data_IF_091010844978
#
_entry.id   IF_091010844978
#
_cell.length_a   1.000
_cell.length_b   1.000
_cell.length_c   1.000
_cell.angle_alpha   90.00
_cell.angle_beta   90.00
_cell.angle_gamma   90.00
#
_symmetry.space_group_name_H-M   'P 1'
#
loop_
_entity.id
_entity.type
_entity.pdbx_description
1 polymer ?
#
# COMPACT_ATOMS: atom_id res chain seq x y z
N UNK A 1 26.83 7.26 -65.82
CA UNK A 1 25.18 7.23 -65.11
C UNK A 1 25.28 8.62 -64.34
N UNK A 2 24.46 9.66 -64.15
CA UNK A 2 24.34 9.98 -63.07
C UNK A 2 23.35 9.70 -62.12
N UNK A 3 23.94 9.06 -60.85
CA UNK A 3 23.31 8.38 -59.80
C UNK A 3 22.14 9.53 -59.26
N UNK A 4 20.76 9.43 -59.19
CA UNK A 4 20.23 10.49 -58.54
C UNK A 4 20.56 10.85 -56.96
N UNK A 5 20.83 12.49 -57.06
CA UNK A 5 21.03 12.92 -55.55
C UNK A 5 19.80 12.88 -54.43
N UNK A 6 18.52 13.27 -54.87
CA UNK A 6 17.89 13.12 -53.65
C UNK A 6 17.49 11.87 -52.78
N UNK A 7 17.90 10.53 -53.38
CA UNK A 7 17.35 9.38 -52.71
C UNK A 7 18.57 8.72 -51.76
N UNK A 8 19.86 9.35 -52.42
CA UNK A 8 21.07 9.25 -51.52
C UNK A 8 21.22 9.69 -50.53
N UNK A 9 20.64 11.69 -50.48
CA UNK A 9 20.93 12.57 -49.32
C UNK A 9 19.67 11.86 -48.29
N UNK A 10 18.39 11.34 -48.73
CA UNK A 10 17.60 10.82 -47.58
C UNK A 10 18.35 9.62 -47.04
N UNK A 11 18.96 8.90 -47.46
CA UNK A 11 19.48 7.72 -47.15
C UNK A 11 20.68 7.91 -45.91
N UNK A 12 21.28 9.06 -46.29
CA UNK A 12 22.49 9.61 -45.32
C UNK A 12 21.63 10.27 -44.12
N UNK A 13 20.82 10.99 -44.10
CA UNK A 13 20.02 11.45 -43.01
C UNK A 13 19.63 10.29 -42.53
N UNK A 14 18.99 9.24 -42.92
CA UNK A 14 18.36 8.29 -42.20
C UNK A 14 19.31 7.57 -41.40
N UNK A 15 20.05 7.25 -41.74
CA UNK A 15 21.59 6.58 -40.94
C UNK A 15 22.05 7.35 -39.80
N UNK A 16 21.98 8.77 -40.08
CA UNK A 16 22.78 9.60 -39.09
C UNK A 16 21.46 9.57 -37.94
N UNK A 17 20.47 9.98 -38.37
CA UNK A 17 19.47 9.68 -37.73
C UNK A 17 19.83 8.71 -36.74
N UNK A 18 19.40 7.05 -36.81
CA UNK A 18 20.00 6.03 -36.49
C UNK A 18 20.53 6.08 -35.83
N UNK A 19 21.97 6.21 -36.38
CA UNK A 19 23.37 6.70 -35.41
C UNK A 19 22.76 7.70 -34.56
N UNK A 20 22.45 8.49 -34.59
CA UNK A 20 22.44 9.53 -33.18
C UNK A 20 21.09 8.93 -32.01
N UNK A 21 20.51 8.14 -32.60
CA UNK A 21 19.53 7.85 -31.28
C UNK A 21 20.37 6.58 -30.46
N UNK A 22 20.80 5.64 -31.54
CA UNK A 22 22.23 4.21 -30.90
C UNK A 22 22.79 5.13 -29.68
N UNK A 23 23.67 6.06 -30.34
CA UNK A 23 24.99 6.91 -29.82
C UNK A 23 24.16 7.30 -28.22
N UNK A 24 23.17 7.94 -28.02
CA UNK A 24 22.44 8.22 -27.11
C UNK A 24 22.03 7.72 -26.24
N UNK A 25 21.43 6.41 -26.97
CA UNK A 25 21.42 5.01 -25.64
C UNK A 25 21.97 4.70 -24.77
N UNK A 26 23.69 4.08 -26.05
CA UNK A 26 25.16 3.88 -25.23
C UNK A 26 25.29 4.91 -24.70
N UNK A 27 25.11 6.30 -24.73
CA UNK A 27 25.25 7.29 -24.05
C UNK A 27 25.09 7.01 -22.18
N UNK A 28 23.71 7.45 -22.67
CA UNK A 28 22.89 7.03 -21.70
C UNK A 28 23.35 6.09 -20.83
N UNK A 29 23.40 4.43 -21.27
CA UNK A 29 23.85 3.38 -20.27
C UNK A 29 25.08 3.54 -19.68
N UNK A 30 25.76 4.38 -20.66
CA UNK A 30 27.19 4.68 -20.05
C UNK A 30 27.49 5.61 -18.85
N UNK A 31 26.43 6.16 -18.71
CA UNK A 31 26.63 7.35 -17.09
C UNK A 31 26.20 6.24 -16.10
N UNK A 32 27.55 6.29 -15.70
CA UNK A 32 27.30 5.57 -14.20
C UNK A 32 26.36 6.34 -12.76
N UNK A 33 25.15 5.06 -12.85
CA UNK A 33 24.43 5.85 -11.94
C UNK A 33 25.06 6.10 -10.49
N UNK A 34 25.75 7.09 -10.41
CA UNK A 34 26.38 7.37 -9.27
C UNK A 34 25.50 8.21 -7.93
N UNK A 35 24.43 7.14 -7.70
CA UNK A 35 23.78 6.76 -6.65
C UNK A 35 25.11 6.54 -6.13
N UNK A 36 25.64 7.66 -5.32
CA UNK A 36 26.78 7.17 -3.90
C UNK A 36 25.45 6.56 -2.76
N UNK A 37 25.84 5.50 -2.82
CA UNK A 37 24.95 4.76 -2.01
C UNK A 37 25.01 5.50 -0.45
N UNK A 38 25.44 6.74 -0.50
CA UNK A 38 25.23 7.14 1.26
C UNK A 38 24.09 6.11 1.71
N UNK A 39 24.41 5.03 2.43
CA UNK A 39 23.61 4.07 3.18
C UNK A 39 23.23 5.43 4.55
N UNK A 40 21.75 5.27 4.36
CA UNK A 40 21.85 6.94 5.07
C UNK A 40 21.66 6.18 6.69
N UNK A 41 22.44 7.42 7.40
CA UNK A 41 22.79 6.40 8.78
C UNK A 41 21.61 6.44 9.56
N UNK A 42 21.37 5.14 10.45
CA UNK A 42 20.45 4.81 11.34
C UNK A 42 19.87 6.01 12.10
N UNK A 43 18.20 6.11 12.18
CA UNK A 43 18.03 7.31 12.76
C UNK A 43 18.57 6.91 14.19
N UNK A 44 18.42 7.82 14.99
CA UNK A 44 19.08 7.64 16.66
C UNK A 44 17.66 7.77 17.55
N UNK A 45 17.36 7.58 18.70
CA UNK A 45 16.25 7.38 18.97
C UNK A 45 15.31 6.08 19.69
N UNK A 46 14.33 5.80 20.31
CA UNK A 46 13.55 5.24 20.32
C UNK A 46 12.19 5.07 19.15
N UNK A 47 12.03 4.45 18.29
CA UNK A 47 10.72 4.64 17.49
C UNK A 47 9.71 3.12 17.70
N UNK A 48 8.94 3.69 17.52
CA UNK A 48 7.42 2.73 17.52
C UNK A 48 6.54 3.11 16.25
N UNK A 49 6.12 1.34 16.01
CA UNK A 49 5.21 2.03 14.65
C UNK A 49 3.64 1.00 15.58
N UNK A 50 3.04 2.11 16.04
CA UNK A 50 1.35 1.25 16.39
C UNK A 50 0.69 1.17 14.52
N UNK A 51 -0.46 0.06 14.71
CA UNK A 51 -1.24 -0.25 13.88
C UNK A 51 -2.39 -0.92 13.83
N UNK A 52 -3.49 0.15 13.93
CA UNK A 52 -4.62 -0.04 14.67
C UNK A 52 -5.44 -0.27 13.28
N UNK A 53 -6.23 -1.38 13.27
CA UNK A 53 -7.35 -1.93 12.09
C UNK A 53 -8.41 -1.73 12.57
N UNK A 54 -9.87 -1.32 11.86
CA UNK A 54 -10.95 -1.30 12.24
C UNK A 54 -11.82 -2.32 12.08
N UNK A 55 -10.96 -3.32 11.49
CA UNK A 55 -11.85 -4.71 10.99
C UNK A 55 -11.13 -6.11 11.49
N UNK A 56 -11.49 -7.20 11.39
CA UNK A 56 -10.44 -8.26 11.96
C UNK A 56 -10.17 -8.90 10.41
N UNK A 57 -8.76 -9.08 10.51
CA UNK A 57 -8.19 -9.38 9.50
C UNK A 57 -8.08 -11.22 9.18
N UNK A 58 -7.75 -11.86 8.16
CA UNK A 58 -7.78 -13.06 7.95
C UNK A 58 -6.14 -13.64 6.96
N UNK A 59 -5.76 -14.58 7.16
CA UNK A 59 -4.60 -14.91 5.71
C UNK A 59 -5.84 -15.35 4.90
N UNK A 60 -5.59 -15.10 3.22
CA UNK A 60 -6.11 -15.36 2.15
C UNK A 60 -5.96 -16.72 1.93
N UNK A 61 -6.67 -17.45 2.49
CA UNK A 61 -6.88 -18.77 2.05
C UNK A 61 -6.62 -19.02 0.17
N UNK A 62 -6.40 -18.25 -0.33
CA UNK A 62 -6.38 -18.53 -1.76
C UNK A 62 -5.10 -17.79 -2.36
N UNK A 63 -4.30 -17.11 -1.58
CA UNK A 63 -2.98 -16.64 -1.85
C UNK A 63 -1.91 -17.95 -2.41
N UNK A 64 -1.19 -17.38 -3.22
CA UNK A 64 -0.25 -18.56 -3.15
C UNK A 64 0.89 -18.30 -1.66
N UNK A 65 1.16 -19.47 -1.54
CA UNK A 65 1.87 -19.45 0.03
C UNK A 65 2.20 -18.35 0.70
N UNK A 66 3.39 -17.55 0.11
CA UNK A 66 4.22 -16.50 0.35
C UNK A 66 3.59 -15.40 0.58
N UNK A 67 2.07 -15.62 0.22
CA UNK A 67 1.42 -14.12 0.22
C UNK A 67 0.13 -14.32 1.07
N UNK A 68 0.20 -15.72 1.51
CA UNK A 68 -1.17 -15.47 2.63
C UNK A 68 -1.04 -15.09 4.04
N UNK A 69 -1.14 -13.99 4.03
CA UNK A 69 -1.45 -12.69 5.10
C UNK A 69 -2.09 -12.09 5.50
N UNK A 70 -2.69 -12.34 6.41
CA UNK A 70 -4.11 -10.95 6.90
C UNK A 70 -3.79 -9.84 7.33
N UNK A 71 -2.11 -9.42 7.39
CA UNK A 71 -1.66 -8.09 7.55
C UNK A 71 -0.15 -8.25 7.73
N UNK A 72 0.47 -7.39 6.74
CA UNK A 72 1.54 -7.72 6.22
C UNK A 72 2.48 -5.66 6.35
N UNK A 73 3.08 -5.23 6.65
CA UNK A 73 4.04 -4.40 7.07
C UNK A 73 5.28 -4.46 6.59
N UNK A 74 5.57 -3.37 5.63
CA UNK A 74 7.29 -3.19 5.80
C UNK A 74 7.66 -1.90 5.44
N UNK A 75 8.81 -1.91 5.91
CA UNK A 75 9.63 -0.67 6.00
C UNK A 75 11.01 -0.49 4.80
N UNK A 76 10.43 0.36 3.89
CA UNK A 76 11.78 0.52 2.70
C UNK A 76 12.26 -0.79 2.00
N UNK A 77 10.79 -1.39 1.63
CA UNK A 77 11.20 -3.32 1.23
C UNK A 77 11.33 -4.01 2.03
N UNK A 78 11.63 -3.47 3.29
CA UNK A 78 11.69 -4.87 4.49
C UNK A 78 10.93 -4.78 5.08
N UNK A 79 10.83 -6.64 5.57
CA UNK A 79 9.38 -6.92 5.74
C UNK A 79 9.97 -6.93 7.67
N UNK A 80 8.85 -6.05 8.47
CA UNK A 80 8.70 -5.58 9.75
C UNK A 80 7.70 -6.38 10.29
N UNK A 81 6.92 -6.56 10.16
CA UNK A 81 5.46 -7.39 10.60
C UNK A 81 5.10 -8.65 9.41
N UNK A 82 4.22 -9.46 9.83
CA UNK A 82 3.62 -10.26 9.06
C UNK A 82 2.83 -11.56 10.32
N UNK A 83 1.09 -11.33 9.78
CA UNK A 83 0.51 -11.81 10.68
C UNK A 83 -0.20 -13.05 9.65
N UNK A 84 0.14 -13.86 10.09
CA UNK A 84 -0.80 -15.41 9.16
C UNK A 84 -1.96 -15.65 9.76
N UNK A 85 -2.32 -15.44 11.20
CA UNK A 85 -3.28 -16.02 12.13
C UNK A 85 -3.70 -14.13 12.09
N UNK A 86 -5.72 -15.08 12.29
CA UNK A 86 -6.49 -13.50 12.61
C UNK A 86 -6.17 -12.54 13.31
N UNK A 87 -6.33 -11.00 13.40
CA UNK A 87 -6.15 -10.19 14.29
C UNK A 87 -7.49 -9.65 14.54
N UNK A 88 -7.68 -9.61 15.39
CA UNK A 88 -8.77 -8.69 15.81
C UNK A 88 -9.30 -7.38 16.04
N UNK A 89 -10.39 -6.45 15.26
CA UNK A 89 -10.76 -4.93 14.88
C UNK A 89 -10.76 -4.42 16.36
N UNK A 90 -9.60 -3.25 16.53
CA UNK A 90 -9.49 -2.27 16.82
C UNK A 90 -8.50 -2.12 18.07
N UNK A 91 -7.69 -3.89 18.38
CA UNK A 91 -6.21 -4.01 18.72
C UNK A 91 -5.39 -3.02 17.90
N UNK A 92 -4.24 -2.51 18.89
CA UNK A 92 -3.11 -1.95 18.57
C UNK A 92 -1.70 -3.15 18.32
N UNK A 93 -1.77 -3.54 17.31
CA UNK A 93 -0.25 -4.00 16.82
C UNK A 93 0.57 -2.92 16.98
N UNK A 94 1.96 -2.95 17.77
CA UNK A 94 3.18 -2.00 18.08
C UNK A 94 4.43 -2.69 17.83
N UNK A 95 5.22 -2.33 17.03
CA UNK A 95 5.77 -2.90 16.44
C UNK A 95 6.96 -1.77 17.14
N UNK A 96 7.83 -2.32 18.14
CA UNK A 96 9.05 -1.82 18.63
C UNK A 96 10.72 -1.39 18.09
N UNK A 97 11.11 -0.57 18.13
CA UNK A 97 12.64 -0.48 17.20
C UNK A 97 12.52 -0.57 16.07
N UNK A 98 11.97 0.31 15.30
CA UNK A 98 12.16 -0.74 13.28
C UNK A 98 13.29 0.30 13.07
N UNK A 99 14.32 -0.71 12.18
CA UNK A 99 15.43 0.42 11.02
C UNK A 99 14.90 1.53 10.54
N UNK A 100 14.73 2.30 11.20
CA UNK A 100 14.30 3.52 10.64
C UNK A 100 15.80 4.66 10.26
N UNK A 101 15.57 4.96 8.86
CA UNK A 101 17.21 6.15 8.30
C UNK A 101 16.97 7.23 8.70
N UNK A 102 17.77 8.23 9.09
CA UNK A 102 17.58 9.52 8.33
C UNK A 102 17.03 9.83 7.27
N UNK A 103 16.49 10.85 7.39
CA UNK A 103 15.69 11.48 5.97
C UNK A 103 14.35 10.41 5.54
N UNK A 104 14.29 10.09 4.35
CA UNK A 104 12.72 9.72 3.66
C UNK A 104 12.81 8.35 4.03
N UNK A 105 11.66 7.98 4.64
CA UNK A 105 11.18 6.53 4.54
C UNK A 105 9.78 6.45 4.30
N UNK A 106 9.40 4.84 4.54
CA UNK A 106 8.30 4.80 3.57
C UNK A 106 7.72 3.32 4.53
N UNK A 107 6.95 3.12 4.69
CA UNK A 107 5.98 2.08 5.32
C UNK A 107 5.00 1.71 4.20
N UNK A 108 5.04 0.31 3.61
CA UNK A 108 3.98 -0.06 2.98
C UNK A 108 3.36 -1.28 3.91
N UNK A 109 1.97 -1.16 3.82
CA UNK A 109 0.89 -2.24 4.11
C UNK A 109 -0.17 -2.35 3.90
N UNK A 110 -0.51 -3.99 4.07
CA UNK A 110 -1.57 -4.46 3.00
C UNK A 110 -2.07 -5.51 4.68
N UNK A 111 -3.43 -5.00 4.58
CA UNK A 111 -4.59 -5.95 5.12
C UNK A 111 -5.42 -6.31 4.64
N UNK A 112 -5.97 -7.46 4.71
CA UNK A 112 -6.52 -8.44 4.32
C UNK A 112 -7.52 -8.71 4.99
N UNK A 113 -9.16 -8.04 4.87
CA UNK A 113 -10.23 -8.38 5.63
C UNK A 113 -10.38 -9.65 6.37
N UNK A 114 -10.72 -10.30 7.03
CA UNK A 114 -11.44 -11.37 7.26
C UNK A 114 -12.85 -11.17 6.37
N UNK A 115 -13.02 -12.29 5.70
CA UNK A 115 -14.26 -12.26 4.49
C UNK A 115 -15.16 -12.55 5.96
N UNK A 116 -16.02 -11.64 6.16
CA UNK A 116 -17.57 -11.63 6.12
C UNK A 116 -18.11 -11.63 5.32
N UNK A 117 -18.44 -13.37 4.68
CA UNK A 117 -19.17 -13.69 3.58
C UNK A 117 -20.61 -13.62 4.32
N UNK A 118 -21.24 -12.18 4.35
CA UNK A 118 -22.25 -11.56 4.72
C UNK A 118 -22.19 -12.34 2.94
N UNK A 119 -22.91 -13.77 2.85
CA UNK A 119 -23.93 -14.28 1.63
C UNK A 119 -25.16 -13.46 2.06
N UNK A 120 -25.28 -12.26 1.44
CA UNK A 120 -26.25 -11.44 1.54
C UNK A 120 -27.77 -12.49 1.19
N UNK A 121 -28.67 -12.61 2.27
CA UNK A 121 -30.26 -13.36 2.51
C UNK A 121 -29.95 -13.95 1.65
N UNK A 122 -29.91 -15.19 0.92
CA UNK A 122 -29.96 -15.83 0.25
C UNK A 122 -31.27 -15.49 -0.31
N UNK A 123 -31.82 -14.92 -1.96
CA UNK A 123 -32.93 -14.78 -2.40
C UNK A 123 -33.82 -15.07 -1.57
N UNK A 124 -35.02 -14.72 -0.93
CA UNK A 124 -35.85 -15.91 -0.11
C UNK A 124 -36.57 -16.37 -1.45
N UNK A 125 -36.29 -18.40 -1.35
CA UNK A 125 -37.24 -19.26 -2.34
C UNK A 125 -38.65 -18.40 -2.29
N UNK A 126 -38.92 -18.16 -3.18
CA UNK A 126 -40.67 -17.70 -3.66
C UNK A 126 -40.97 -18.36 -2.34
N UNK A 127 -41.56 -18.56 -1.77
CA UNK A 127 -42.84 -19.32 -0.69
C UNK A 127 -43.51 -20.06 -1.85
N UNK A 128 -43.06 -21.40 -1.81
CA UNK A 128 -44.49 -22.18 -2.29
C UNK A 128 -45.41 -21.70 -2.40
N UNK A 129 -46.55 -20.94 -3.29
CA UNK A 129 -47.88 -20.62 -2.56
C UNK A 129 -48.79 -21.99 -2.26
N UNK A 130 -48.41 -22.54 -1.54
CA UNK A 130 -48.98 -24.05 -0.82
C UNK A 130 -49.81 -23.57 0.46
N UNK A 131 -51.09 -23.43 0.20
CA UNK A 131 -51.52 -23.53 1.25
C UNK A 131 -51.89 -21.38 2.00
N UNK A 132 -53.13 -20.88 2.21
CA UNK A 132 -52.94 -19.29 2.42
C UNK A 132 -53.09 -19.14 3.83
N UNK A 133 -53.10 -18.15 4.04
CA UNK A 133 -53.38 -16.93 5.46
C UNK A 133 -52.95 -16.05 4.63
N UNK A 134 -54.44 -14.96 5.85
CA UNK A 134 -54.44 -13.76 5.13
C UNK A 134 -53.70 -12.19 4.85
N UNK A 135 -53.87 -11.45 4.20
CA UNK A 135 -53.48 -10.01 4.87
C UNK A 135 -53.64 -9.34 5.56
N UNK A 136 -52.75 -9.09 6.39
CA UNK A 136 -52.82 -7.56 7.07
C UNK A 136 -51.68 -6.82 6.77
N UNK A 137 -52.11 -5.55 6.15
CA UNK A 137 -51.70 -4.21 5.91
C UNK A 137 -50.34 -4.09 5.95
N UNK A 138 -50.15 -1.89 5.22
CA UNK A 138 -48.84 -2.44 4.82
C UNK A 138 -47.97 -0.76 5.57
N UNK A 139 -46.59 -0.72 4.91
CA UNK A 139 -45.75 0.11 4.97
C UNK A 139 -45.17 0.90 6.20
N UNK A 140 -43.99 -0.03 6.47
CA UNK A 140 -43.14 0.55 7.67
C UNK A 140 -41.28 0.32 6.82
N UNK A 141 -40.86 1.63 6.32
CA UNK A 141 -39.78 1.74 5.59
C UNK A 141 -39.33 1.01 5.25
N UNK A 142 -38.45 1.36 4.02
CA UNK A 142 -37.44 0.64 2.72
C UNK A 142 -36.50 0.25 4.05
N UNK A 143 -36.14 -0.50 4.01
CA UNK A 143 -34.83 -1.48 4.83
C UNK A 143 -33.44 -0.39 4.59
N UNK A 144 -33.30 -0.25 5.49
CA UNK A 144 -31.67 0.77 5.72
C UNK A 144 -30.76 -0.10 5.08
N UNK A 145 -30.41 1.19 3.79
CA UNK A 145 -29.43 0.32 3.32
C UNK A 145 -28.04 -0.28 4.35
N UNK A 146 -27.49 -1.44 3.78
CA UNK A 146 -26.70 -1.79 4.81
C UNK A 146 -25.50 -0.60 4.59
N UNK A 147 -25.40 0.02 5.98
CA UNK A 147 -24.09 0.88 6.24
C UNK A 147 -22.88 0.19 5.71
N UNK A 148 -22.28 0.94 4.31
CA UNK A 148 -21.76 0.44 3.63
C UNK A 148 -20.23 1.01 4.80
N UNK A 149 -19.74 -0.01 5.41
CA UNK A 149 -19.04 -0.12 6.38
C UNK A 149 -17.29 -0.01 5.63
N UNK A 150 -16.96 1.14 5.45
CA UNK A 150 -15.67 1.16 5.15
C UNK A 150 -14.32 0.83 5.56
N UNK A 151 -13.24 -0.19 5.57
CA UNK A 151 -12.48 -0.22 6.22
C UNK A 151 -11.40 0.55 6.35
N UNK A 152 -10.69 0.38 7.72
CA UNK A 152 -9.39 1.83 7.59
C UNK A 152 -8.74 0.78 8.56
N UNK A 153 -7.50 1.19 8.40
CA UNK A 153 -5.82 1.01 8.71
C UNK A 153 -5.18 2.37 9.43
N UNK A 154 -4.76 2.83 10.57
CA UNK A 154 -4.69 3.64 11.35
C UNK A 154 -3.35 3.37 11.27
N UNK A 155 -2.21 4.17 11.13
CA UNK A 155 -0.66 4.25 11.18
C UNK A 155 -0.24 5.33 11.81
N UNK A 156 0.60 4.61 13.33
CA UNK A 156 1.18 6.08 13.92
C UNK A 156 2.69 5.88 14.06
N UNK A 157 3.61 6.67 13.34
CA UNK A 157 5.49 6.58 13.93
C UNK A 157 5.72 7.26 14.63
N UNK A 158 5.70 6.81 15.89
CA UNK A 158 6.72 7.93 16.93
C UNK A 158 8.43 7.76 17.08
N UNK A 159 8.61 8.68 17.81
CA UNK A 159 10.02 8.93 17.77
C UNK A 159 10.35 9.28 19.59
N UNK A 160 11.23 8.80 20.47
CA UNK A 160 10.58 9.58 21.54
C UNK A 160 9.58 9.88 22.22
N UNK A 161 8.31 9.22 22.12
CA UNK A 161 7.10 9.65 22.52
C UNK A 161 6.86 10.48 21.62
N UNK A 162 7.31 11.59 20.91
CA UNK A 162 7.11 12.33 19.90
C UNK A 162 6.21 11.72 18.70
N UNK A 163 4.94 11.88 18.00
CA UNK A 163 4.64 11.49 16.80
C UNK A 163 4.96 12.14 15.63
N UNK A 164 5.95 11.25 14.51
CA UNK A 164 6.64 12.16 13.41
C UNK A 164 4.83 11.64 12.09
N UNK A 165 4.35 10.92 12.57
CA UNK A 165 2.80 10.35 10.85
C UNK A 165 2.20 9.75 12.15
N UNK A 166 0.72 10.49 11.82
CA UNK A 166 -0.40 9.87 11.88
C UNK A 166 -1.24 9.75 10.89
N UNK A 167 -1.36 8.43 10.13
CA UNK A 167 -2.02 8.22 8.93
C UNK A 167 -3.10 7.39 9.00
N UNK A 168 -4.58 7.89 8.20
CA UNK A 168 -5.67 6.52 8.19
C UNK A 168 -5.65 6.30 6.93
N UNK A 169 -5.27 5.01 6.63
CA UNK A 169 -5.57 4.24 5.03
C UNK A 169 -6.88 3.61 4.91
N UNK A 170 -7.83 4.06 3.99
CA UNK A 170 -9.11 3.39 3.24
C UNK A 170 -9.69 2.55 2.75
N UNK A 171 -9.93 2.00 2.67
CA UNK A 171 -10.23 1.10 1.34
C UNK A 171 -12.03 0.69 1.55
N UNK A 172 -12.95 0.36 0.58
CA UNK A 172 -14.11 0.03 0.62
C UNK A 172 -14.86 -1.73 1.32
N UNK A 173 -15.30 -1.86 1.79
CA UNK A 173 -16.09 -3.23 2.30
C UNK A 173 -15.09 -4.09 1.68
N UNK A 174 -14.69 -5.09 2.22
CA UNK A 174 -14.10 -6.56 1.92
C UNK A 174 -12.76 -6.53 0.70
N UNK A 175 -12.87 -5.76 0.60
CA UNK A 175 -11.32 -4.96 -0.24
C UNK A 175 -10.16 -4.99 0.69
N UNK A 176 -9.10 -5.33 0.64
CA UNK A 176 -8.11 -5.20 1.01
C UNK A 176 -7.48 -3.29 1.58
N UNK A 177 -7.34 -3.20 2.55
CA UNK A 177 -6.54 -2.11 2.47
C UNK A 177 -4.87 -1.79 1.96
N UNK A 178 -4.54 -1.63 1.19
CA UNK A 178 -3.49 -1.79 0.80
C UNK A 178 -2.83 -0.19 0.69
N UNK A 179 -1.33 0.56 0.80
CA UNK A 179 -1.03 1.66 0.99
C UNK A 179 0.36 2.06 1.28
N UNK A 180 0.81 3.01 0.71
CA UNK A 180 2.24 3.24 1.35
C UNK A 180 2.04 4.86 2.02
N UNK A 181 2.58 5.03 3.17
CA UNK A 181 2.92 6.18 4.01
C UNK A 181 4.43 6.66 3.79
N UNK A 182 4.60 7.69 3.42
CA UNK A 182 5.92 8.38 3.31
C UNK A 182 5.65 9.03 4.70
N UNK A 183 7.22 9.02 5.24
CA UNK A 183 7.48 9.97 6.22
C UNK A 183 8.96 10.39 6.68
N UNK A 184 9.20 11.75 6.80
CA UNK A 184 10.82 12.04 6.99
C UNK A 184 11.09 12.24 8.59
N UNK A 185 12.55 11.98 8.48
CA UNK A 185 13.02 11.98 10.39
C UNK A 185 14.23 13.09 9.77
N UNK A 186 13.71 13.72 10.74
CA UNK A 186 15.18 14.77 10.91
C UNK A 186 16.27 14.27 11.64
N UNK A 187 17.41 14.61 10.96
CA UNK A 187 18.76 14.32 11.87
C UNK A 187 18.58 15.08 13.00
N UNK A 188 18.77 13.81 14.17
CA UNK A 188 19.36 14.47 15.41
C UNK A 188 20.10 16.03 15.16
N UNK A 189 19.58 17.06 15.45
CA UNK A 189 20.17 18.53 15.87
C UNK A 189 21.08 18.57 17.06
N UNK A 190 22.27 18.60 16.53
CA UNK A 190 23.66 18.48 17.21
C UNK A 190 23.46 19.68 18.07
N UNK A 191 23.37 18.90 19.56
CA UNK A 191 22.76 20.49 20.90
C UNK A 191 24.08 21.14 20.27
N UNK A 192 24.02 22.42 19.48
CA UNK A 192 24.85 23.46 19.72
C UNK A 192 24.70 24.04 21.01
N UNK A 193 25.18 23.15 22.26
CA UNK A 193 25.33 23.58 23.21
C UNK A 193 26.71 24.78 23.18
N UNK A 194 25.99 25.99 23.17
CA UNK A 194 27.22 26.95 23.35
C UNK A 194 28.10 27.16 24.76
N UNK A 195 29.39 27.30 24.41
CA UNK A 195 30.55 27.57 25.30
C UNK A 195 29.91 28.32 26.66
#
# INVERSE_FOLDING_TARGET
MTVPTRPLLALTLGVAILGLVKFYMVFQASIPSQQLALIPPAATGKFRVDVTLTFATSADQFALSDDSSGLQVRLAGSELYRAVSPLPAGEVLTIDDPPIVVGKNEIWLKAVPADTQDFGAGPALPADDGFGFSAGEPAAAAPDLPRQLSHAVRIRVQRDQAVLVDTTLWSDRGAPVEGTVPFTVPPLAKDDTHE
#
